data_IF_864531619402
#
_entry.id   IF_864531619402
#
_cell.length_a   1.000
_cell.length_b   1.000
_cell.length_c   1.000
_cell.angle_alpha   90.00
_cell.angle_beta   90.00
_cell.angle_gamma   90.00
#
_symmetry.space_group_name_H-M   'P 1'
#
loop_
_entity.id
_entity.type
_entity.pdbx_description
1 polymer ?
#
# COMPACT_ATOMS: atom_id res chain seq x y z
N UNK A 1 6.80 17.93 3.36
CA UNK A 1 5.89 19.13 4.55
C UNK A 1 5.57 18.77 5.51
N UNK A 2 6.41 19.46 6.19
CA UNK A 2 6.72 19.40 7.92
C UNK A 2 5.20 19.82 8.20
N UNK A 3 4.99 19.47 9.95
CA UNK A 3 3.72 19.63 10.58
C UNK A 3 3.62 21.42 10.66
N UNK A 4 4.44 21.98 11.07
CA UNK A 4 3.89 23.63 11.29
C UNK A 4 3.61 24.24 9.88
N UNK A 5 4.30 23.64 8.57
CA UNK A 5 3.81 24.31 7.60
C UNK A 5 2.22 23.89 6.95
N UNK A 6 2.17 22.21 7.47
CA UNK A 6 0.90 21.70 7.11
C UNK A 6 -0.27 22.61 7.30
N UNK A 7 0.15 23.10 9.11
CA UNK A 7 -1.45 23.98 9.99
C UNK A 7 -1.41 25.19 9.29
N UNK A 8 -0.30 25.67 8.48
CA UNK A 8 -0.47 27.02 7.95
C UNK A 8 -1.29 26.98 6.53
N UNK A 9 -0.43 26.20 5.79
CA UNK A 9 -1.47 25.93 4.64
C UNK A 9 -3.20 25.05 4.61
N UNK A 10 -3.30 24.70 5.68
CA UNK A 10 -4.76 24.09 5.69
C UNK A 10 -5.07 24.62 6.78
N UNK A 11 -5.41 25.43 6.93
CA UNK A 11 -6.07 26.01 8.09
C UNK A 11 -7.83 25.57 8.76
N UNK A 12 -8.37 25.58 7.67
CA UNK A 12 -9.56 25.09 7.16
C UNK A 12 -10.33 24.32 6.42
N UNK A 13 -11.41 24.19 6.23
CA UNK A 13 -11.75 23.02 5.08
C UNK A 13 -12.36 23.65 3.78
N UNK A 14 -12.16 24.87 3.83
CA UNK A 14 -12.37 25.69 2.08
C UNK A 14 -10.94 25.57 1.99
N UNK A 15 -9.75 25.90 2.65
CA UNK A 15 -8.37 25.60 2.24
C UNK A 15 -8.32 24.27 1.64
N UNK A 16 -8.66 23.18 2.22
CA UNK A 16 -8.50 21.72 1.50
C UNK A 16 -9.68 21.48 0.43
N UNK A 17 -10.82 22.29 0.33
CA UNK A 17 -11.67 22.04 -0.49
C UNK A 17 -10.39 22.79 -1.98
N UNK A 18 -10.25 24.20 -1.80
CA UNK A 18 -9.54 24.33 -2.68
C UNK A 18 -8.18 23.51 -3.58
N UNK A 19 -7.40 23.48 -2.27
CA UNK A 19 -6.34 22.46 -2.83
C UNK A 19 -6.74 21.26 -3.57
N UNK A 20 -7.34 20.40 -3.50
CA UNK A 20 -8.36 19.45 -3.71
C UNK A 20 -8.39 19.67 -5.13
N UNK A 21 -9.42 20.70 -5.66
CA UNK A 21 -9.92 21.40 -6.57
C UNK A 21 -8.77 21.64 -7.66
N UNK A 22 -8.01 22.45 -7.24
CA UNK A 22 -6.32 22.36 -8.34
C UNK A 22 -6.07 21.25 -8.12
N UNK A 23 -5.57 19.92 -7.68
CA UNK A 23 -4.86 18.88 -7.77
C UNK A 23 -6.04 18.56 -8.76
N UNK A 24 -7.04 18.03 -8.50
CA UNK A 24 -7.79 17.93 -9.85
C UNK A 24 -7.82 18.25 -10.90
N UNK A 25 -7.96 19.49 -10.77
CA UNK A 25 -7.82 20.54 -12.31
C UNK A 25 -6.62 19.67 -12.97
N UNK A 26 -5.62 19.63 -11.97
CA UNK A 26 -4.21 19.80 -13.23
C UNK A 26 -3.90 18.23 -13.05
N UNK A 27 -4.61 17.16 -12.43
CA UNK A 27 -4.60 15.96 -13.15
C UNK A 27 -5.92 15.75 -14.17
N UNK A 28 -6.64 16.81 -14.31
CA UNK A 28 -7.42 16.33 -15.63
C UNK A 28 -8.39 15.52 -15.25
N UNK A 29 -9.68 16.32 -15.61
CA UNK A 29 -11.23 16.11 -15.32
C UNK A 29 -11.64 14.90 -16.26
N UNK A 30 -12.31 13.84 -16.27
CA UNK A 30 -12.54 13.41 -17.45
C UNK A 30 -14.10 13.22 -17.33
N UNK A 31 -15.77 13.61 -18.15
CA UNK A 31 -16.44 13.15 -17.89
C UNK A 31 -16.73 11.61 -17.94
N UNK A 32 -17.74 11.20 -16.78
CA UNK A 32 -17.64 9.83 -16.99
C UNK A 32 -18.92 9.37 -17.77
N UNK A 33 -19.69 10.33 -18.28
CA UNK A 33 -21.03 9.77 -19.26
C UNK A 33 -20.33 9.94 -20.64
N UNK A 34 -19.71 10.83 -21.17
CA UNK A 34 -19.68 11.28 -22.19
C UNK A 34 -17.95 10.96 -22.42
N UNK A 35 -16.52 11.04 -21.45
CA UNK A 35 -15.26 11.22 -21.94
C UNK A 35 -15.19 12.81 -22.25
N UNK A 36 -15.81 13.42 -21.99
CA UNK A 36 -15.33 14.93 -22.18
C UNK A 36 -14.19 15.35 -21.35
N UNK A 37 -13.33 16.24 -21.77
CA UNK A 37 -12.38 17.02 -20.83
C UNK A 37 -12.77 18.39 -20.36
N UNK A 38 -13.41 18.99 -21.24
CA UNK A 38 -14.41 20.07 -21.06
C UNK A 38 -15.44 20.17 -20.10
N UNK A 39 -15.13 21.22 -18.66
CA UNK A 39 -15.77 21.17 -17.74
C UNK A 39 -15.59 22.75 -17.87
N UNK A 40 -17.02 23.09 -16.50
CA UNK A 40 -16.73 24.34 -16.36
C UNK A 40 -17.00 24.14 -14.89
N UNK A 41 -16.60 24.87 -13.84
CA UNK A 41 -16.64 25.13 -12.89
C UNK A 41 -17.77 25.97 -11.97
N UNK A 42 -18.74 25.09 -11.47
CA UNK A 42 -19.79 25.79 -10.61
C UNK A 42 -19.39 26.27 -9.02
N UNK A 43 -19.26 27.73 -8.86
CA UNK A 43 -18.96 27.50 -7.65
C UNK A 43 -19.76 28.20 -6.58
N UNK A 44 -21.20 27.78 -7.35
CA UNK A 44 -21.95 28.02 -6.17
C UNK A 44 -22.50 26.45 -5.39
N UNK A 45 -22.14 25.38 -5.88
CA UNK A 45 -22.29 24.02 -5.62
C UNK A 45 -20.89 23.08 -5.46
N UNK A 46 -19.96 23.67 -5.96
CA UNK A 46 -18.89 23.39 -5.51
C UNK A 46 -18.45 21.96 -6.46
N UNK A 47 -18.66 21.70 -7.61
CA UNK A 47 -18.91 20.82 -8.64
C UNK A 47 -18.42 21.27 -9.92
N UNK A 48 -17.84 20.23 -11.12
CA UNK A 48 -17.37 20.48 -12.34
C UNK A 48 -18.92 19.93 -12.87
N UNK A 49 -19.31 21.12 -13.73
CA UNK A 49 -20.30 20.38 -15.01
C UNK A 49 -20.06 20.35 -16.35
N UNK A 50 -19.74 18.91 -17.19
CA UNK A 50 -19.61 18.97 -18.30
C UNK A 50 -19.91 20.08 -19.53
N UNK A 51 -19.21 20.37 -20.88
CA UNK A 51 -19.76 21.12 -21.06
C UNK A 51 -20.40 20.16 -22.40
N UNK A 52 -19.96 18.98 -22.73
CA UNK A 52 -21.05 18.23 -23.54
C UNK A 52 -22.46 17.65 -23.06
N UNK A 53 -22.29 17.01 -22.32
CA UNK A 53 -23.78 16.26 -21.63
C UNK A 53 -24.39 16.89 -20.20
N UNK A 54 -23.78 17.99 -19.74
CA UNK A 54 -24.96 18.47 -18.87
C UNK A 54 -24.26 17.60 -17.27
N UNK A 55 -23.75 16.42 -17.03
CA UNK A 55 -22.86 15.45 -16.19
C UNK A 55 -22.48 16.56 -14.87
N UNK A 56 -22.78 16.10 -13.67
CA UNK A 56 -21.97 16.83 -12.64
C UNK A 56 -20.68 15.83 -11.98
N UNK A 57 -19.54 16.77 -11.52
CA UNK A 57 -18.65 15.93 -11.17
C UNK A 57 -18.20 16.92 -9.55
N UNK A 58 -18.83 16.35 -8.16
CA UNK A 58 -18.28 16.66 -7.32
C UNK A 58 -17.11 16.40 -6.95
N UNK A 59 -16.39 17.36 -6.23
CA UNK A 59 -15.01 17.14 -5.29
C UNK A 59 -14.32 16.10 -5.07
N UNK A 60 -15.16 14.86 -4.58
CA UNK A 60 -15.19 13.84 -3.92
C UNK A 60 -14.82 12.71 -5.21
N UNK A 61 -15.90 13.03 -5.99
CA UNK A 61 -16.19 11.78 -6.98
C UNK A 61 -15.09 10.90 -7.63
N UNK A 62 -14.79 10.17 -7.38
CA UNK A 62 -13.17 9.12 -8.18
C UNK A 62 -12.86 9.13 -7.36
N UNK A 63 -12.50 9.77 -6.43
CA UNK A 63 -11.06 9.76 -5.55
C UNK A 63 -11.63 8.84 -3.98
N UNK A 64 -10.50 8.81 -3.68
CA UNK A 64 -10.49 8.23 -2.56
C UNK A 64 -11.56 8.23 -1.09
N UNK A 65 -11.95 9.76 -1.59
CA UNK A 65 -13.01 10.63 -0.34
C UNK A 65 -14.33 10.20 -1.05
N UNK A 66 -14.29 9.57 -2.42
CA UNK A 66 -15.70 9.88 -2.95
C UNK A 66 -17.03 8.74 -1.53
N UNK A 67 -17.72 8.78 -2.00
CA UNK A 67 -18.83 8.68 -0.70
C UNK A 67 -18.71 8.50 0.96
N UNK A 68 -17.98 9.48 1.33
CA UNK A 68 -17.74 9.91 2.59
C UNK A 68 -18.23 11.34 3.01
N UNK A 69 -18.52 11.12 4.10
CA UNK A 69 -19.12 12.39 5.28
C UNK A 69 -18.09 12.96 6.33
N UNK A 70 -17.15 11.95 5.95
CA UNK A 70 -15.62 12.64 6.84
C UNK A 70 -15.78 13.81 5.90
N UNK A 71 -15.40 14.92 7.17
CA UNK A 71 -14.58 16.42 6.47
C UNK A 71 -13.48 16.14 5.94
N UNK A 72 -12.94 17.27 5.09
CA UNK A 72 -11.39 16.94 3.82
C UNK A 72 -10.49 17.23 4.87
N UNK A 73 -10.14 18.19 6.11
CA UNK A 73 -9.72 17.80 6.72
C UNK A 73 -9.03 16.72 7.72
N UNK A 74 -9.69 16.22 7.58
CA UNK A 74 -9.65 15.04 8.20
C UNK A 74 -8.75 13.60 7.43
N UNK A 75 -8.91 13.87 6.13
CA UNK A 75 -8.51 13.15 4.88
C UNK A 75 -7.16 13.89 4.59
N UNK A 76 -6.86 14.87 4.89
CA UNK A 76 -5.59 16.03 4.82
C UNK A 76 -4.68 15.87 6.32
N UNK A 77 -5.28 15.70 6.82
CA UNK A 77 -4.78 15.76 8.26
C UNK A 77 -3.89 13.60 8.11
N UNK A 78 -4.93 12.80 8.09
CA UNK A 78 -4.51 11.77 7.91
C UNK A 78 -3.13 11.65 6.91
N UNK A 79 -3.42 11.97 5.98
CA UNK A 79 -2.42 11.89 4.55
C UNK A 79 -0.92 12.64 5.01
N UNK A 80 -1.46 13.39 5.66
CA UNK A 80 0.03 14.34 6.09
C UNK A 80 0.34 13.82 7.55
N UNK A 81 -0.26 12.53 8.48
CA UNK A 81 0.27 11.76 9.52
C UNK A 81 0.93 10.63 8.93
N UNK A 82 0.34 10.77 8.15
CA UNK A 82 0.93 8.98 7.38
C UNK A 82 2.22 9.25 6.85
N UNK A 83 2.16 9.93 6.10
CA UNK A 83 3.87 10.64 5.20
C UNK A 83 4.68 11.32 5.84
N UNK A 84 3.96 11.97 6.93
CA UNK A 84 5.68 12.74 7.77
C UNK A 84 6.03 11.80 9.15
N UNK A 85 5.74 10.61 9.07
CA UNK A 85 6.03 9.74 10.07
C UNK A 85 7.00 8.87 9.52
N UNK A 86 8.11 8.17 9.50
CA UNK A 86 8.90 6.80 9.42
C UNK A 86 8.01 5.36 9.90
N UNK A 87 7.04 5.66 11.14
CA UNK A 87 6.58 4.49 11.31
C UNK A 87 4.89 5.00 10.73
N UNK A 88 4.11 4.03 11.07
CA UNK A 88 2.58 4.20 10.76
C UNK A 88 2.11 4.36 12.19
N UNK A 89 0.59 5.44 11.55
CA UNK A 89 -0.08 5.46 13.46
C UNK A 89 -1.42 4.40 13.09
N UNK A 90 -1.39 3.40 14.16
CA UNK A 90 -3.07 2.80 14.24
C UNK A 90 -4.11 3.79 14.13
N UNK A 91 -5.21 2.81 13.50
CA UNK A 91 -6.60 3.97 13.64
C UNK A 91 -6.82 4.27 14.08
N UNK A 92 -6.56 3.65 15.68
CA UNK A 92 -7.13 4.44 17.47
C UNK A 92 -6.47 5.28 17.96
N UNK A 93 -5.07 5.39 17.59
CA UNK A 93 -3.86 6.73 16.94
C UNK A 93 -4.98 7.89 16.32
N UNK A 94 -5.00 7.65 15.16
CA UNK A 94 -5.64 8.40 13.92
C UNK A 94 -7.08 9.20 14.79
N UNK A 95 -7.97 8.32 15.14
CA UNK A 95 -8.76 8.70 15.72
C UNK A 95 -9.07 9.60 16.74
N UNK A 96 -7.73 8.99 17.57
CA UNK A 96 -7.37 10.51 18.61
C UNK A 96 -7.06 11.93 18.29
N UNK A 97 -6.07 11.89 17.47
CA UNK A 97 -5.64 12.60 17.20
C UNK A 97 -6.71 13.38 16.22
N UNK A 98 -7.33 13.09 15.43
CA UNK A 98 -8.66 13.78 14.74
C UNK A 98 -9.72 13.91 15.74
N UNK A 99 -9.91 13.64 16.86
CA UNK A 99 -11.02 13.78 17.95
C UNK A 99 -12.62 13.14 17.45
N UNK A 100 -12.14 12.37 16.43
CA UNK A 100 -13.25 11.86 15.77
C UNK A 100 -14.25 10.92 16.78
N UNK A 101 -15.54 10.73 16.96
CA UNK A 101 -16.23 9.36 18.24
C UNK A 101 -16.45 8.67 17.88
N UNK A 102 -16.15 7.90 16.49
CA UNK A 102 -16.65 6.66 16.07
C UNK A 102 -14.78 6.25 15.61
N UNK A 103 -14.59 5.27 15.90
CA UNK A 103 -13.38 4.59 15.05
C UNK A 103 -13.37 3.75 13.66
N UNK A 104 -14.44 3.46 13.34
CA UNK A 104 -14.81 2.62 12.07
C UNK A 104 -15.00 3.51 10.90
N UNK A 105 -15.31 4.95 10.90
CA UNK A 105 -15.10 5.69 9.73
C UNK A 105 -13.60 5.98 9.47
N UNK A 106 -12.83 6.15 11.08
CA UNK A 106 -11.25 6.07 10.70
C UNK A 106 -10.74 4.75 10.07
N UNK A 107 -10.72 4.13 10.72
CA UNK A 107 -10.42 2.86 9.96
C UNK A 107 -10.48 2.46 8.65
N UNK A 108 -11.96 2.41 8.06
CA UNK A 108 -11.71 2.95 6.35
C UNK A 108 -11.67 3.57 5.65
N UNK A 109 -11.63 5.19 6.21
CA UNK A 109 -10.70 6.18 5.75
C UNK A 109 -9.01 5.62 5.39
N UNK A 110 -8.47 5.04 6.36
CA UNK A 110 -7.13 5.03 6.39
C UNK A 110 -6.82 3.59 5.59
N UNK A 111 -7.71 2.56 5.45
CA UNK A 111 -7.62 1.80 4.78
C UNK A 111 -7.87 1.90 2.87
N UNK A 112 -8.75 3.06 2.87
CA UNK A 112 -8.93 3.79 1.51
C UNK A 112 -7.53 4.08 1.22
N UNK A 113 -6.75 4.61 2.17
CA UNK A 113 -5.52 5.38 1.57
C UNK A 113 -4.83 4.45 1.14
N UNK A 114 -4.81 3.48 1.96
CA UNK A 114 -2.97 2.50 1.59
C UNK A 114 -4.02 1.36 0.43
N UNK A 115 -4.92 1.19 0.15
CA UNK A 115 -5.65 1.02 -1.38
C UNK A 115 -4.82 1.83 -2.15
N UNK A 116 -4.87 2.91 -2.02
CA UNK A 116 -4.53 4.12 -3.27
C UNK A 116 -3.12 3.73 -3.47
N UNK A 117 -2.14 3.76 -1.90
CA UNK A 117 -0.83 3.90 -1.62
C UNK A 117 -0.46 2.32 -3.07
N UNK A 118 -0.98 0.94 -2.25
CA UNK A 118 -0.83 0.19 -3.19
C UNK A 118 -1.21 0.24 -4.58
N UNK A 119 -1.91 0.51 -5.10
CA UNK A 119 -2.70 0.86 -6.80
C UNK A 119 -1.57 1.76 -7.08
N UNK A 120 -1.06 2.39 -6.61
CA UNK A 120 0.22 3.72 -7.21
C UNK A 120 1.32 3.12 -7.51
N UNK A 121 1.87 1.95 -6.31
CA UNK A 121 2.70 0.92 -6.59
C UNK A 121 3.10 0.06 -7.25
N UNK A 122 1.63 -0.51 -7.72
CA UNK A 122 1.92 -1.57 -8.47
C UNK A 122 1.78 -0.85 -10.06
N UNK A 123 1.97 0.35 -10.63
CA UNK A 123 2.33 1.10 -11.76
C UNK A 123 3.48 0.79 -11.92
N UNK A 124 4.45 0.35 -11.31
CA UNK A 124 5.77 -0.19 -11.36
C UNK A 124 6.40 -1.27 -11.07
N UNK A 125 6.86 -1.97 -12.47
CA UNK A 125 8.02 -3.23 -11.86
C UNK A 125 9.15 -2.98 -11.21
N UNK A 126 9.53 -3.96 -10.44
CA UNK A 126 10.95 -4.03 -9.97
C UNK A 126 12.15 -3.92 -11.13
N UNK A 127 12.88 -3.92 -11.05
CA UNK A 127 14.08 -3.84 -12.25
C UNK A 127 15.56 -3.96 -11.68
N UNK A 128 16.44 -4.37 -12.61
CA UNK A 128 17.97 -4.46 -12.69
C UNK A 128 17.95 -5.80 -11.71
N UNK A 129 18.55 -5.77 -10.34
CA UNK A 129 18.24 -6.58 -9.36
C UNK A 129 17.66 -6.68 -8.34
N UNK A 130 17.02 -8.22 -8.00
CA UNK A 130 15.79 -8.07 -7.13
C UNK A 130 16.13 -9.12 -6.18
N UNK A 131 16.00 -8.79 -4.85
CA UNK A 131 16.34 -10.10 -4.23
C UNK A 131 15.20 -10.88 -3.56
N UNK A 132 14.22 -11.83 -3.23
CA UNK A 132 13.38 -12.33 -3.48
C UNK A 132 13.32 -13.22 -2.27
N UNK A 133 12.48 -13.03 -1.34
CA UNK A 133 12.20 -14.47 0.01
C UNK A 133 11.01 -14.24 0.54
N UNK A 134 10.71 -14.83 1.12
CA UNK A 134 9.60 -15.43 1.81
C UNK A 134 9.66 -14.84 3.27
N UNK A 135 8.42 -14.56 3.51
CA UNK A 135 7.84 -14.04 4.80
C UNK A 135 6.46 -14.19 5.33
N UNK A 136 6.72 -14.87 6.84
CA UNK A 136 5.56 -14.98 7.50
C UNK A 136 4.94 -13.84 8.59
N UNK A 137 3.53 -13.51 8.44
CA UNK A 137 2.87 -12.59 9.31
C UNK A 137 2.06 -13.23 9.88
N UNK A 138 1.97 -12.61 11.40
CA UNK A 138 0.98 -13.35 12.34
C UNK A 138 -0.86 -12.88 12.18
N UNK A 139 -1.57 -13.28 11.55
CA UNK A 139 -2.69 -12.56 11.63
C UNK A 139 -3.90 -13.42 11.93
N UNK A 140 -5.31 -12.75 12.42
CA UNK A 140 -6.52 -13.40 12.61
C UNK A 140 -6.94 -13.98 11.61
N UNK A 141 -7.41 -15.29 11.40
CA UNK A 141 -7.79 -15.96 10.20
C UNK A 141 -9.03 -16.91 10.79
N UNK A 142 -10.10 -17.40 9.76
CA UNK A 142 -10.84 -18.65 10.10
C UNK A 142 -10.36 -19.87 10.39
N UNK A 143 -9.08 -19.69 9.92
CA UNK A 143 -8.83 -21.10 9.95
C UNK A 143 -8.23 -21.99 11.50
N UNK A 144 -7.79 -20.58 11.91
CA UNK A 144 -7.67 -20.19 13.52
C UNK A 144 -8.88 -20.78 14.57
N UNK A 145 -10.23 -20.15 14.05
CA UNK A 145 -11.48 -20.31 14.90
C UNK A 145 -11.68 -21.79 14.42
N UNK A 146 -11.88 -22.60 13.04
CA UNK A 146 -11.99 -23.82 12.70
C UNK A 146 -11.50 -24.76 13.34
N UNK A 147 -10.06 -24.37 13.48
CA UNK A 147 -9.52 -25.18 14.03
C UNK A 147 -9.41 -25.27 15.61
N UNK A 148 -9.66 -24.31 16.14
CA UNK A 148 -10.47 -24.15 17.66
C UNK A 148 -12.06 -24.78 17.64
N UNK A 149 -12.46 -24.98 17.19
CA UNK A 149 -13.89 -25.40 17.01
C UNK A 149 -13.98 -26.76 16.98
N UNK A 150 -12.53 -27.55 16.06
CA UNK A 150 -12.64 -28.91 15.50
C UNK A 150 -11.89 -29.07 17.02
N UNK A 151 -11.34 -28.54 17.98
CA UNK A 151 -10.89 -28.96 19.40
C UNK A 151 -9.06 -29.32 18.73
N UNK A 152 -8.82 -28.78 17.21
CA UNK A 152 -7.19 -29.46 17.08
C UNK A 152 -6.60 -28.31 17.20
N UNK A 153 -5.53 -29.16 17.45
CA UNK A 153 -3.93 -27.95 18.33
C UNK A 153 -3.77 -27.08 17.58
N UNK A 154 -3.13 -25.80 17.16
CA UNK A 154 -2.69 -24.45 16.68
C UNK A 154 -1.68 -25.50 16.34
N UNK A 155 -1.07 -25.01 15.46
CA UNK A 155 0.50 -25.80 14.62
C UNK A 155 1.51 -24.73 14.95
N UNK A 156 2.68 -25.12 15.57
CA UNK A 156 3.74 -23.66 15.18
C UNK A 156 4.66 -23.88 14.26
N UNK A 157 5.38 -22.57 14.19
CA UNK A 157 6.28 -22.44 12.93
C UNK A 157 5.25 -22.28 11.73
N UNK A 158 6.27 -21.98 10.02
CA UNK A 158 5.77 -21.53 9.41
C UNK A 158 4.74 -22.19 8.35
N UNK A 159 4.49 -23.69 8.91
CA UNK A 159 3.08 -24.23 8.85
C UNK A 159 1.86 -23.70 10.28
N UNK A 160 2.08 -22.99 10.67
CA UNK A 160 0.99 -22.62 11.70
C UNK A 160 -0.29 -22.18 11.09
N UNK A 161 -1.65 -21.84 11.28
CA UNK A 161 -2.73 -21.75 10.74
C UNK A 161 -2.79 -19.84 10.93
N UNK A 162 -1.87 -19.85 12.40
CA UNK A 162 -1.22 -17.95 12.60
C UNK A 162 -0.82 -17.24 11.31
N UNK A 163 -0.09 -18.02 10.21
CA UNK A 163 0.99 -17.28 9.49
C UNK A 163 0.33 -17.20 8.49
N UNK A 164 -0.15 -16.09 7.72
CA UNK A 164 -0.13 -15.59 6.38
C UNK A 164 1.10 -15.43 5.73
N UNK A 165 0.90 -15.98 4.37
CA UNK A 165 2.37 -15.66 3.62
C UNK A 165 2.21 -14.53 2.56
N UNK A 166 3.73 -14.27 2.43
CA UNK A 166 3.69 -12.83 1.67
C UNK A 166 5.53 -13.17 0.88
N UNK A 167 4.86 -12.97 -0.58
CA UNK A 167 6.46 -12.88 -0.96
C UNK A 167 6.82 -11.76 -0.98
N UNK A 168 8.11 -11.42 -0.97
CA UNK A 168 8.72 -10.25 -0.67
C UNK A 168 10.24 -9.86 -1.81
N UNK A 169 9.73 -8.87 -2.75
CA UNK A 169 10.60 -8.82 -3.74
C UNK A 169 11.22 -7.08 -2.95
N UNK A 170 13.03 -7.07 -3.15
CA UNK A 170 13.36 -5.67 -3.09
C UNK A 170 14.57 -5.58 -4.40
N UNK A 171 14.49 -4.54 -4.86
CA UNK A 171 15.34 -4.10 -5.38
C UNK A 171 16.57 -3.83 -4.81
N UNK A 172 17.65 -4.00 -5.30
CA UNK A 172 18.99 -3.98 -4.11
C UNK A 172 20.23 -3.88 -5.62
N UNK A 173 20.51 -2.65 -5.76
CA UNK A 173 21.69 -2.33 -6.58
C UNK A 173 22.92 -2.37 -5.70
N UNK A 174 23.77 -3.00 -6.60
CA UNK A 174 25.56 -2.87 -6.08
C UNK A 174 26.00 -1.18 -6.43
N UNK A 175 26.55 -0.77 -4.62
CA UNK A 175 27.15 0.07 -4.65
C UNK A 175 28.52 0.17 -4.32
N UNK A 176 29.20 1.20 -4.65
CA UNK A 176 30.68 1.00 -4.29
C UNK A 176 30.67 2.50 -2.59
N UNK A 177 31.00 0.91 -2.03
CA UNK A 177 31.41 1.60 -0.28
C UNK A 177 31.89 2.56 -0.31
N UNK A 178 31.97 3.33 0.66
CA UNK A 178 32.10 4.89 0.90
C UNK A 178 32.34 4.33 2.28
N UNK A 179 33.43 5.55 2.89
CA UNK A 179 33.93 5.90 4.24
C UNK A 179 32.93 5.98 5.15
N UNK A 180 31.75 6.41 5.15
CA UNK A 180 30.53 6.70 6.17
C UNK A 180 29.40 5.02 5.42
N UNK A 181 29.47 4.20 4.90
CA UNK A 181 28.79 3.16 4.79
C UNK A 181 29.31 1.59 4.02
N UNK A 182 29.54 0.92 4.40
CA UNK A 182 30.10 -0.12 4.51
C UNK A 182 29.19 -1.25 4.03
N UNK A 183 27.95 -0.69 3.30
CA UNK A 183 26.78 -1.73 2.83
C UNK A 183 27.16 -1.45 0.85
N UNK A 184 27.25 -2.66 0.66
CA UNK A 184 27.69 -3.00 -0.79
C UNK A 184 26.59 -2.99 -1.72
N UNK A 185 25.51 -2.94 -1.14
CA UNK A 185 23.93 -2.40 -2.25
C UNK A 185 23.23 -1.46 -1.35
N UNK A 186 22.55 -1.17 -2.33
CA UNK A 186 21.64 0.10 -1.64
C UNK A 186 20.17 -0.31 -2.32
N UNK A 187 19.08 -0.15 -1.54
CA UNK A 187 17.53 -0.83 -1.31
C UNK A 187 16.65 0.57 -2.61
N UNK A 188 16.60 -0.13 -3.55
CA UNK A 188 15.48 0.61 -4.37
C UNK A 188 14.32 0.07 -3.80
N UNK A 189 13.17 0.01 -5.17
CA UNK A 189 11.96 -0.36 -4.54
C UNK A 189 11.81 -1.54 -4.11
N UNK A 190 10.80 -1.95 -3.01
CA UNK A 190 9.59 -2.94 -2.52
C UNK A 190 8.60 -3.29 -3.15
N UNK A 191 8.41 -4.84 -3.15
CA UNK A 191 6.94 -5.11 -3.08
C UNK A 191 6.54 -6.24 -2.25
N UNK A 192 5.50 -5.97 -1.38
CA UNK A 192 5.25 -7.09 -0.66
C UNK A 192 3.41 -7.83 -0.99
N UNK A 193 3.48 -8.84 -1.39
CA UNK A 193 2.21 -9.74 -1.88
C UNK A 193 1.96 -10.65 -0.75
N UNK A 194 0.33 -10.31 -0.39
CA UNK A 194 0.17 -11.35 0.17
C UNK A 194 -0.42 -12.37 -0.87
N UNK A 195 0.55 -13.48 -0.23
CA UNK A 195 -0.24 -14.93 -0.96
C UNK A 195 -1.12 -15.78 -0.42
N UNK A 196 -1.61 -16.64 -0.89
CA UNK A 196 -3.06 -17.62 -0.63
C UNK A 196 -1.95 -18.43 -0.39
N UNK A 197 -1.09 -19.18 -1.26
CA UNK A 197 -0.14 -20.58 -0.92
C UNK A 197 1.43 -19.98 -1.29
N UNK A 198 2.39 -20.49 -1.08
CA UNK A 198 3.90 -20.79 -1.92
C UNK A 198 4.31 -21.68 -2.72
N UNK A 199 3.10 -22.35 -3.54
CA UNK A 199 3.46 -23.07 -4.78
C UNK A 199 4.17 -22.33 -5.42
N UNK A 200 5.40 -22.79 -6.28
CA UNK A 200 6.46 -22.38 -7.30
C UNK A 200 5.80 -21.86 -8.27
N UNK A 201 4.41 -22.01 -8.89
CA UNK A 201 3.70 -21.70 -10.24
C UNK A 201 3.23 -20.58 -9.30
N UNK A 202 2.35 -20.10 -8.34
CA UNK A 202 1.75 -18.92 -7.72
C UNK A 202 2.81 -17.90 -7.11
N UNK A 203 4.30 -18.01 -6.89
CA UNK A 203 5.14 -17.42 -6.89
C UNK A 203 5.68 -16.92 -7.96
N UNK A 204 6.03 -17.73 -9.05
CA UNK A 204 6.29 -17.36 -10.45
C UNK A 204 5.25 -16.34 -10.96
N UNK A 205 3.89 -16.81 -10.60
CA UNK A 205 3.37 -15.64 -11.55
C UNK A 205 2.86 -14.62 -10.91
N UNK A 206 3.14 -14.62 -9.61
CA UNK A 206 3.30 -13.00 -8.65
C UNK A 206 4.61 -12.38 -9.19
N UNK A 207 5.80 -13.13 -9.47
CA UNK A 207 6.95 -12.74 -9.86
C UNK A 207 6.94 -11.73 -10.79
N UNK A 208 6.49 -12.58 -12.21
CA UNK A 208 6.67 -11.86 -13.55
C UNK A 208 5.74 -10.81 -13.76
N UNK A 209 4.14 -10.77 -12.79
CA UNK A 209 3.57 -9.18 -12.85
C UNK A 209 4.33 -8.55 -12.26
N UNK A 210 5.29 -8.84 -11.00
CA UNK A 210 5.87 -7.33 -10.23
C UNK A 210 7.14 -7.11 -10.86
N UNK A 211 7.97 -8.10 -11.43
CA UNK A 211 9.80 -7.63 -11.51
C UNK A 211 9.82 -7.81 -13.38
N UNK A 212 10.30 -6.84 -13.88
CA UNK A 212 10.92 -6.55 -15.16
C UNK A 212 11.70 -7.93 -15.65
N UNK A 213 11.20 -7.86 -17.19
CA UNK A 213 11.63 -8.95 -17.68
C UNK A 213 13.14 -9.09 -17.43
N UNK A 214 14.12 -7.85 -18.03
CA UNK A 214 15.22 -7.62 -18.10
C UNK A 214 16.11 -8.15 -16.61
N UNK A 215 15.78 -8.45 -15.54
CA UNK A 215 15.99 -7.88 -14.15
C UNK A 215 16.67 -9.63 -14.05
N UNK A 216 17.74 -9.38 -12.98
CA UNK A 216 18.43 -10.51 -12.43
C UNK A 216 17.71 -11.00 -11.02
N UNK A 217 17.75 -11.80 -10.50
CA UNK A 217 16.81 -12.56 -9.41
C UNK A 217 17.89 -13.34 -8.57
N UNK A 218 17.39 -12.45 -7.32
CA UNK A 218 18.80 -13.20 -6.02
C UNK A 218 17.94 -14.11 -4.77
N UNK A 219 18.14 -14.89 -5.12
CA UNK A 219 17.03 -16.05 -4.42
C UNK A 219 17.35 -16.98 -3.64
N UNK A 220 17.06 -17.39 -1.90
CA UNK A 220 17.31 -18.98 -1.53
C UNK A 220 17.73 -19.98 -2.82
N UNK A 221 17.64 -21.06 -2.48
CA UNK A 221 17.31 -22.52 -2.55
C UNK A 221 15.77 -22.93 -2.66
N UNK A 222 15.15 -22.33 -2.30
CA UNK A 222 13.78 -22.75 -1.70
C UNK A 222 13.20 -23.82 -2.76
N UNK A 223 12.51 -24.36 -2.42
CA UNK A 223 11.47 -24.99 -3.36
C UNK A 223 10.59 -24.38 -4.18
N UNK A 224 10.12 -23.44 -3.87
CA UNK A 224 8.99 -22.23 -4.04
C UNK A 224 9.09 -21.33 -5.46
N UNK A 225 10.92 -21.32 -5.37
CA UNK A 225 11.63 -20.58 -6.02
C UNK A 225 12.30 -21.55 -6.77
N UNK A 226 11.80 -22.65 -7.80
CA UNK A 226 12.25 -23.58 -8.60
C UNK A 226 11.97 -23.67 -9.98
N UNK A 227 10.96 -22.63 -10.08
CA UNK A 227 9.92 -22.60 -11.30
C UNK A 227 10.18 -20.89 -11.98
N UNK A 228 11.26 -19.99 -11.49
CA UNK A 228 11.92 -18.67 -11.71
C UNK A 228 13.09 -18.91 -12.47
N UNK A 229 13.50 -20.25 -12.79
CA UNK A 229 14.34 -20.16 -13.71
C UNK A 229 14.35 -20.20 -15.04
N UNK A 230 14.70 -19.16 -15.92
CA UNK A 230 14.61 -19.00 -16.88
C UNK A 230 13.22 -17.48 -17.31
N UNK A 231 12.80 -17.39 -16.54
CA UNK A 231 11.76 -16.16 -16.17
C UNK A 231 12.35 -14.48 -16.52
N UNK A 232 13.63 -14.39 -16.19
CA UNK A 232 13.80 -13.52 -16.09
C UNK A 232 15.71 -13.64 -16.64
N UNK A 233 16.27 -12.35 -16.95
CA UNK A 233 17.75 -12.22 -17.70
C UNK A 233 18.41 -13.03 -16.95
N UNK A 234 18.39 -13.09 -15.80
CA UNK A 234 19.45 -14.12 -14.93
C UNK A 234 18.56 -14.36 -13.42
N UNK A 235 18.93 -15.61 -13.10
CA UNK A 235 18.55 -16.31 -12.07
C UNK A 235 20.03 -16.38 -11.09
N UNK A 236 19.93 -16.22 -9.79
CA UNK A 236 21.43 -16.67 -8.93
C UNK A 236 20.63 -17.18 -7.50
N UNK A 237 20.55 -18.20 -7.93
CA UNK A 237 20.38 -18.89 -6.51
C UNK A 237 21.63 -19.21 -5.35
N UNK A 238 21.37 -19.25 -4.18
CA UNK A 238 22.06 -19.15 -3.18
C UNK A 238 21.45 -19.79 -2.25
N UNK A 239 22.61 -20.62 -1.57
CA UNK A 239 22.53 -22.18 -0.91
C UNK A 239 23.28 -21.18 0.61
N UNK A 240 22.65 -21.15 0.78
CA UNK A 240 23.02 -20.28 2.95
C UNK A 240 22.55 -21.22 3.87
N UNK A 241 23.47 -20.91 4.50
CA UNK A 241 22.55 -21.30 6.32
C UNK A 241 21.85 -19.94 6.78
N UNK A 242 20.87 -20.43 7.86
CA UNK A 242 20.04 -19.66 8.03
C UNK A 242 20.79 -18.49 8.82
N UNK A 243 21.75 -18.41 9.36
CA UNK A 243 22.60 -17.43 10.36
C UNK A 243 23.16 -16.61 9.09
N UNK A 244 23.54 -17.07 8.17
CA UNK A 244 24.23 -16.14 6.98
C UNK A 244 23.29 -15.64 5.95
N UNK A 245 22.00 -15.80 6.07
CA UNK A 245 21.14 -15.66 4.93
C UNK A 245 20.64 -13.86 5.13
N UNK A 246 20.67 -12.96 6.21
CA UNK A 246 20.94 -11.86 6.08
C UNK A 246 21.98 -11.14 5.47
N UNK A 247 23.02 -11.88 5.30
CA UNK A 247 24.59 -11.21 4.74
C UNK A 247 24.14 -11.22 2.96
N UNK A 248 23.38 -12.33 2.72
CA UNK A 248 23.36 -13.00 1.44
C UNK A 248 22.39 -11.97 0.39
N UNK A 249 20.84 -11.94 1.12
CA UNK A 249 20.14 -11.12 0.82
C UNK A 249 19.43 -10.25 1.78
N UNK A 250 20.61 -9.43 1.96
CA UNK A 250 20.43 -8.46 2.64
C UNK A 250 18.92 -6.98 3.20
N UNK A 251 19.12 -6.98 1.67
CA UNK A 251 17.40 -6.06 1.97
C UNK A 251 16.06 -6.79 2.17
N UNK A 252 15.83 -7.61 1.70
CA UNK A 252 15.12 -8.39 1.64
C UNK A 252 14.74 -8.65 3.42
N UNK A 253 15.42 -9.40 4.00
CA UNK A 253 16.11 -9.40 5.18
C UNK A 253 15.74 -8.35 6.06
N UNK A 254 16.01 -7.24 5.83
CA UNK A 254 15.74 -6.19 6.40
C UNK A 254 14.70 -5.45 6.32
N UNK A 255 14.16 -5.66 5.01
CA UNK A 255 12.55 -5.28 4.92
C UNK A 255 11.91 -6.55 5.53
N UNK A 256 11.77 -7.38 5.63
CA UNK A 256 11.14 -8.36 6.23
C UNK A 256 11.00 -8.03 8.12
N UNK A 257 12.50 -7.84 8.16
CA UNK A 257 12.92 -7.81 9.81
C UNK A 257 11.92 -6.27 9.97
N UNK A 258 11.63 -5.18 9.44
CA UNK A 258 11.12 -3.81 9.88
C UNK A 258 9.92 -3.72 9.86
N UNK A 259 9.08 -4.82 8.15
CA UNK A 259 7.51 -4.88 8.69
C UNK A 259 7.50 -5.61 9.42
N UNK A 260 8.10 -6.39 9.93
CA UNK A 260 7.21 -7.58 10.97
C UNK A 260 7.36 -6.73 11.95
N UNK A 261 8.82 -5.93 12.55
CA UNK A 261 8.26 -4.62 13.76
C UNK A 261 7.55 -4.35 13.88
N UNK A 262 7.00 -3.67 12.45
CA UNK A 262 5.93 -2.22 12.43
C UNK A 262 4.92 -3.06 12.98
N UNK A 263 4.54 -4.02 12.30
CA UNK A 263 3.06 -4.98 12.47
C UNK A 263 3.18 -5.04 14.15
N UNK A 264 4.05 -5.98 15.00
CA UNK A 264 4.06 -6.66 15.91
C UNK A 264 3.64 -5.32 17.19
N UNK A 265 4.31 -3.89 16.59
CA UNK A 265 4.06 -2.99 17.55
C UNK A 265 3.19 -1.75 17.40
N UNK A 266 2.57 -1.83 16.09
CA UNK A 266 1.03 -1.11 15.66
C UNK A 266 -0.34 -1.71 15.50
N UNK A 267 -0.03 -2.85 15.24
CA UNK A 267 -1.28 -3.82 14.97
C UNK A 267 -1.46 -4.92 15.64
N UNK A 268 -2.82 -4.94 16.07
CA UNK A 268 -2.94 -6.31 17.22
C UNK A 268 -4.55 -6.74 16.50
N UNK A 269 -4.16 -8.24 16.40
CA UNK A 269 -5.29 -9.26 15.75
C UNK A 269 -5.66 -8.65 14.46
N UNK A 270 -4.41 -8.24 13.39
CA UNK A 270 -4.96 -8.00 12.57
C UNK A 270 -5.15 -9.06 11.41
N UNK A 271 -6.25 -9.41 10.87
CA UNK A 271 -7.12 -10.17 10.12
C UNK A 271 -6.60 -9.97 8.99
N UNK A 272 -6.11 -11.47 8.62
CA UNK A 272 -5.77 -11.94 7.08
C UNK A 272 -5.97 -11.06 5.57
N UNK A 273 -7.59 -10.94 5.99
CA UNK A 273 -7.81 -10.18 4.88
C UNK A 273 -7.65 -8.63 4.52
N UNK A 274 -7.14 -8.16 5.47
CA UNK A 274 -6.68 -6.51 5.35
C UNK A 274 -4.57 -6.52 5.49
N UNK A 275 -4.23 -7.90 5.34
CA UNK A 275 -2.74 -7.94 5.32
C UNK A 275 -2.50 -7.11 4.64
N UNK A 276 -2.90 -7.27 3.32
CA UNK A 276 -2.41 -6.73 1.68
C UNK A 276 -2.30 -4.99 2.13
N UNK A 277 -3.43 -4.61 2.21
CA UNK A 277 -3.12 -2.73 2.57
C UNK A 277 -2.61 -2.67 3.77
N UNK A 278 -2.12 -3.34 4.86
CA UNK A 278 -1.01 -2.70 5.69
C UNK A 278 0.00 -3.04 5.24
N UNK A 279 0.45 -4.19 4.29
CA UNK A 279 2.06 -4.28 3.67
C UNK A 279 2.39 -2.68 2.22
N UNK A 280 0.97 -2.66 2.23
CA UNK A 280 0.51 -1.56 0.95
C UNK A 280 1.53 -0.09 1.68
N UNK A 281 1.58 -0.05 2.70
CA UNK A 281 1.38 1.17 3.43
C UNK A 281 2.80 1.38 3.63
N UNK A 282 3.61 -0.15 3.88
CA UNK A 282 4.77 -0.37 4.46
C UNK A 282 6.04 0.02 3.30
N UNK A 283 5.02 -0.97 1.93
CA UNK A 283 5.75 -0.65 0.74
C UNK A 283 5.68 1.01 -0.18
N UNK A 284 4.61 1.68 -0.02
CA UNK A 284 4.81 2.90 -0.17
C UNK A 284 5.85 4.39 0.46
N UNK A 285 6.26 4.18 1.69
CA UNK A 285 6.39 4.61 2.33
C UNK A 285 7.77 4.54 1.53
N UNK A 286 8.48 2.65 1.95
CA UNK A 286 10.05 2.20 1.74
C UNK A 286 10.31 2.85 0.56
N UNK A 287 9.30 2.91 -0.50
CA UNK A 287 9.56 3.26 -1.60
C UNK A 287 10.08 5.18 -2.41
N UNK A 288 9.25 5.74 -1.21
CA UNK A 288 9.23 6.85 -1.24
C UNK A 288 10.63 7.41 -0.72
N UNK A 289 11.17 6.44 0.26
CA UNK A 289 11.93 7.09 1.26
C UNK A 289 12.99 8.22 1.00
N UNK A 290 13.57 8.10 -0.09
CA UNK A 290 14.08 9.11 -0.80
C UNK A 290 13.51 10.67 -1.42
N UNK A 291 12.28 10.73 -1.30
CA UNK A 291 11.46 11.82 -1.73
C UNK A 291 11.52 13.20 -0.70
N UNK A 292 12.16 12.86 0.12
CA UNK A 292 12.20 14.18 0.90
C UNK A 292 11.10 15.12 1.17
N UNK A 293 10.40 15.94 0.98
CA UNK A 293 9.42 16.38 1.61
C UNK A 293 7.74 16.60 0.64
N UNK A 294 8.25 16.02 -0.40
CA UNK A 294 7.37 16.14 -1.45
C UNK A 294 6.20 14.20 -0.90
N UNK A 295 6.48 14.03 0.07
CA UNK A 295 5.71 12.30 0.44
C UNK A 295 4.00 12.86 0.56
N UNK A 296 3.42 13.93 1.19
CA UNK A 296 1.85 14.74 0.79
C UNK A 296 1.58 14.96 -0.37
N UNK A 297 2.44 15.69 -1.21
CA UNK A 297 1.46 16.30 -2.47
C UNK A 297 1.22 14.57 -3.43
N UNK A 298 2.54 13.81 -3.41
CA UNK A 298 2.47 12.83 -3.89
C UNK A 298 1.57 11.50 -3.65
N UNK A 299 0.48 11.48 -2.32
CA UNK A 299 -0.29 10.94 -1.51
C UNK A 299 -1.67 11.80 -1.57
N UNK A 300 -1.25 12.43 -2.21
CA UNK A 300 -2.50 13.57 -2.29
C UNK A 300 -2.73 13.30 -4.08
N UNK A 301 -1.49 13.18 -5.09
CA UNK A 301 -1.99 12.65 -6.08
C UNK A 301 -2.72 11.64 -6.14
N UNK A 302 -2.22 10.24 -5.39
CA UNK A 302 -2.82 9.61 -5.81
C UNK A 302 -4.41 8.76 -5.01
N UNK A 303 -4.39 10.12 -4.39
CA UNK A 303 -5.46 9.83 -3.17
C UNK A 303 -6.56 10.42 -4.53
N UNK A 304 -6.48 11.33 -5.62
CA UNK A 304 -7.75 11.84 -6.58
C UNK A 304 -7.31 11.15 -7.73
N UNK A 305 -6.38 10.66 -8.18
CA UNK A 305 -5.94 9.65 -9.47
C UNK A 305 -6.53 8.10 -8.84
N UNK A 306 -6.61 7.54 -8.02
CA UNK A 306 -7.29 5.96 -8.09
C UNK A 306 -8.38 5.77 -7.08
N UNK A 307 -9.75 5.38 -7.45
CA UNK A 307 -10.72 4.86 -6.49
C UNK A 307 -10.45 3.59 -5.81
N UNK A 308 -10.13 3.34 -4.60
CA UNK A 308 -9.54 2.89 -3.54
C UNK A 308 -10.49 1.35 -3.95
N UNK A 309 -9.71 0.24 -4.19
CA UNK A 309 -10.32 -1.42 -4.10
C UNK A 309 -11.14 -1.83 -3.12
N UNK A 310 -10.79 -1.17 -1.50
CA UNK A 310 -11.53 -1.39 -0.67
C UNK A 310 -13.03 -1.17 -0.32
N UNK A 311 -13.35 -1.93 -0.76
CA UNK A 311 -15.53 -1.90 -0.80
C UNK A 311 -15.86 -2.06 0.45
N UNK A 312 -16.27 -1.10 1.59
CA UNK A 312 -16.47 -1.41 2.60
C UNK A 312 -17.88 -2.97 2.78
N UNK A 313 -17.54 -4.08 3.71
CA UNK A 313 -18.36 -5.26 3.57
C UNK A 313 -19.19 -5.06 4.51
N UNK A 314 -19.50 -4.18 5.79
CA UNK A 314 -20.30 -4.10 6.86
C UNK A 314 -21.87 -3.70 6.16
N UNK A 315 -21.85 -2.63 5.37
CA UNK A 315 -22.95 -2.21 4.69
C UNK A 315 -23.82 -2.61 3.41
N UNK A 316 -23.00 -3.57 2.88
CA UNK A 316 -23.27 -4.48 1.72
C UNK A 316 -23.95 -5.51 1.76
N UNK A 317 -24.68 -5.36 3.08
CA UNK A 317 -26.58 -5.80 2.55
C UNK A 317 -27.53 -5.00 2.06
N UNK A 318 -27.22 -5.94 0.45
CA UNK A 318 -27.85 -5.67 -0.68
C UNK A 318 -28.04 -4.21 -0.82
N UNK A 319 -27.37 -3.21 -1.75
CA UNK A 319 -27.87 -2.46 -2.76
C UNK A 319 -26.84 -3.47 -4.06
N UNK A 320 -28.00 -4.29 -4.45
CA UNK A 320 -28.08 -4.55 -5.72
C UNK A 320 -28.27 -2.96 -6.91
N UNK A 321 -27.44 -2.66 -7.07
CA UNK A 321 -27.39 -1.48 -8.28
C UNK A 321 -27.83 -2.12 -9.78
N UNK A 322 -29.06 -2.63 -9.87
CA UNK A 322 -29.48 -2.96 -10.96
C UNK A 322 -28.89 -1.85 -11.97
N UNK A 323 -27.93 -2.42 -12.82
CA UNK A 323 -27.43 -1.75 -14.36
C UNK A 323 -28.70 -1.91 -14.77
N UNK A 324 -29.37 -0.57 -14.95
CA UNK A 324 -30.15 0.02 -16.22
C UNK A 324 -29.44 0.58 -17.40
#
# INVERSE_FOLDING_TARGET
MKLLEFSKRFKDEGSCEQYLREVREERGIICRECGSHEHYWDKYHKRWRCKECGSETTLTSGTVMQGSKLPLMYWFTAIHLLTSTKNSFSAKEMQRQLGHKRYQPIWEMMHKLRSVMGLRDSQYQLTKAVELDEAFFTTDNEEIQKAKDKGKPLKRGAGSQRQSKVLVMVESEATIPTKKSHKSRKAGHIRMVHMPDLLSETVKNEAIKAIDKESQIIMDDSKSHVKLDGEFKGTEKKVVKPEDAPRVLPWVHIAISNAKSMFLNLYHGTKDEYLQSYLDEFCYKFNRMYFGEHLFDRLMIASVTYTPAFKHRIYNKNITLSCG
#
